data_IF_597584419460
#
_entry.id   IF_597584419460
#
_cell.length_a   1.000
_cell.length_b   1.000
_cell.length_c   1.000
_cell.angle_alpha   90.00
_cell.angle_beta   90.00
_cell.angle_gamma   90.00
#
_symmetry.space_group_name_H-M   'P 1'
#
loop_
_entity.id
_entity.type
_entity.pdbx_description
1 polymer ?
#
# COMPACT_ATOMS: atom_id res chain seq x y z
N UNK A 1 19.73 -1.49 5.08
CA UNK A 1 19.49 -0.15 4.91
C UNK A 1 18.96 -0.78 3.93
N UNK A 2 18.01 0.23 3.56
CA UNK A 2 16.66 0.24 2.37
C UNK A 2 16.75 1.75 1.82
N UNK A 3 16.22 2.28 0.72
CA UNK A 3 15.60 3.15 0.32
C UNK A 3 13.98 3.25 -0.18
N UNK A 4 12.97 3.98 0.68
CA UNK A 4 11.92 3.32 -0.17
C UNK A 4 11.21 4.34 -1.22
N UNK A 5 10.76 3.23 -2.23
CA UNK A 5 10.09 4.00 -3.40
C UNK A 5 8.77 4.64 -3.29
N UNK A 6 8.99 5.58 -3.91
CA UNK A 6 9.49 6.29 -4.34
C UNK A 6 10.76 7.11 -4.18
N UNK A 7 10.47 8.03 -3.06
CA UNK A 7 11.40 8.37 -2.29
C UNK A 7 10.50 8.09 -0.81
N UNK A 8 12.02 8.62 -0.10
CA UNK A 8 11.49 8.45 1.57
C UNK A 8 10.43 9.73 2.10
N UNK A 9 10.28 10.63 1.83
CA UNK A 9 9.40 11.76 1.83
C UNK A 9 7.90 11.22 1.62
N UNK A 10 7.99 10.87 0.38
CA UNK A 10 6.60 10.46 -0.78
C UNK A 10 6.28 8.69 0.13
N UNK A 11 7.04 8.17 0.23
CA UNK A 11 6.89 6.99 0.22
C UNK A 11 6.03 6.43 2.10
N UNK A 12 6.67 7.43 2.73
CA UNK A 12 6.47 7.63 4.31
C UNK A 12 5.32 8.22 4.62
N UNK A 13 4.90 9.35 4.01
CA UNK A 13 3.53 10.20 3.43
C UNK A 13 2.75 9.48 3.57
N UNK A 14 2.60 8.64 2.18
CA UNK A 14 2.01 7.51 1.45
C UNK A 14 1.39 6.54 2.66
N UNK A 15 2.50 6.24 3.70
CA UNK A 15 2.40 4.82 4.83
C UNK A 15 1.07 5.46 5.66
N UNK A 16 2.08 6.64 6.02
CA UNK A 16 1.33 7.40 7.46
C UNK A 16 -0.30 8.00 6.64
N UNK A 17 -0.39 8.11 5.85
CA UNK A 17 -2.10 7.97 5.08
C UNK A 17 -2.60 6.97 5.29
N UNK A 18 -2.17 6.06 4.66
CA UNK A 18 -2.72 4.61 3.96
C UNK A 18 -2.64 4.10 5.97
N UNK A 19 -1.99 4.60 6.85
CA UNK A 19 -2.62 4.21 8.44
C UNK A 19 -1.33 2.86 8.53
N UNK A 20 -0.59 2.90 8.10
CA UNK A 20 0.24 1.53 8.05
C UNK A 20 0.76 1.64 9.44
N UNK A 21 1.48 0.46 10.01
CA UNK A 21 1.84 0.34 11.51
C UNK A 21 3.65 0.59 11.07
N UNK A 22 4.20 0.94 12.40
CA UNK A 22 5.23 0.86 12.47
C UNK A 22 6.30 -0.69 12.37
N UNK A 23 5.76 -0.97 12.67
CA UNK A 23 5.98 -2.35 12.95
C UNK A 23 5.59 -3.42 11.35
N UNK A 24 7.17 -3.62 10.42
CA UNK A 24 6.93 -4.29 8.97
C UNK A 24 7.10 -5.92 8.91
N UNK A 25 7.01 -6.86 8.43
CA UNK A 25 8.08 -7.47 7.81
C UNK A 25 8.45 -7.23 6.76
N UNK A 26 10.22 -7.49 6.49
CA UNK A 26 10.74 -7.49 5.42
C UNK A 26 11.18 -9.01 5.01
N UNK A 27 10.64 -8.85 3.26
CA UNK A 27 11.25 -10.13 2.67
C UNK A 27 11.94 -9.57 1.31
N UNK A 28 12.78 -10.28 0.82
CA UNK A 28 13.38 -10.53 -0.24
C UNK A 28 12.92 -11.14 -1.59
N UNK A 29 12.54 -12.30 -1.08
CA UNK A 29 11.81 -13.46 -1.91
C UNK A 29 9.82 -12.97 -2.20
N UNK A 30 9.49 -12.38 -1.65
CA UNK A 30 7.70 -12.14 -1.60
C UNK A 30 7.61 -10.97 -2.60
N UNK A 31 7.16 -11.21 -3.69
CA UNK A 31 6.85 -9.92 -4.36
C UNK A 31 5.28 -8.83 -4.14
N UNK A 32 5.33 -8.11 -4.44
CA UNK A 32 4.23 -7.12 -4.43
C UNK A 32 2.83 -8.19 -5.19
N UNK A 33 3.25 -8.48 -6.32
CA UNK A 33 2.12 -9.42 -6.69
C UNK A 33 1.69 -10.46 -6.10
N UNK A 34 2.34 -11.22 -5.69
CA UNK A 34 1.86 -12.45 -4.59
C UNK A 34 1.09 -11.49 -3.48
N UNK A 35 1.64 -10.69 -2.76
CA UNK A 35 0.49 -10.17 -1.63
C UNK A 35 -0.22 -9.50 -2.30
N UNK A 36 -0.27 -8.76 -3.70
CA UNK A 36 -1.67 -8.50 -4.03
C UNK A 36 -3.17 -9.83 -4.29
N UNK A 37 -2.79 -10.95 -4.79
CA UNK A 37 -2.98 -12.21 -4.78
C UNK A 37 -3.65 -13.08 -3.50
N UNK A 38 -2.58 -12.93 -2.65
CA UNK A 38 -3.18 -13.23 -1.26
C UNK A 38 -4.48 -12.29 -0.55
N UNK A 39 -3.65 -11.00 -0.69
CA UNK A 39 -5.01 -10.00 0.21
C UNK A 39 -6.24 -10.41 -0.59
N UNK A 40 -6.67 -10.53 -2.18
CA UNK A 40 -7.56 -11.07 -2.47
C UNK A 40 -8.19 -12.12 -2.33
N UNK A 41 -7.67 -13.47 -1.99
CA UNK A 41 -8.49 -14.84 -1.62
C UNK A 41 -8.37 -14.81 -0.28
N UNK A 42 -7.63 -13.77 0.47
CA UNK A 42 -8.37 -13.45 2.05
C UNK A 42 -9.23 -12.76 2.01
N UNK A 43 -9.89 -11.33 1.29
CA UNK A 43 -10.93 -10.59 0.74
C UNK A 43 -10.27 -9.57 1.75
N UNK A 44 -9.15 -9.42 1.74
CA UNK A 44 -8.91 -8.08 2.49
C UNK A 44 -8.56 -7.00 0.92
N UNK A 45 -8.28 -5.28 1.32
CA UNK A 45 -7.79 -4.17 1.33
C UNK A 45 -6.60 -4.64 0.35
N UNK A 46 -5.84 -4.18 -0.33
CA UNK A 46 -4.26 -4.05 -1.17
C UNK A 46 -4.00 -2.65 -1.53
N UNK A 47 -3.41 -1.77 -0.52
CA UNK A 47 -2.68 -0.86 -1.14
C UNK A 47 -0.91 -0.73 -1.40
N UNK A 48 -0.82 -0.83 -2.51
CA UNK A 48 0.44 -0.77 -3.10
C UNK A 48 1.39 0.81 -3.24
N UNK A 49 2.63 1.08 -2.36
CA UNK A 49 2.92 2.23 -2.70
C UNK A 49 4.57 1.52 -3.33
N UNK A 50 4.34 2.38 -4.34
CA UNK A 50 5.33 1.83 -5.27
C UNK A 50 6.43 3.43 -6.42
N UNK A 51 7.46 3.21 -7.18
CA UNK A 51 8.09 3.62 -7.68
C UNK A 51 6.71 5.38 -8.63
N UNK A 52 5.46 4.61 -8.94
CA UNK A 52 4.91 5.46 -9.49
C UNK A 52 4.11 6.07 -8.86
N UNK A 53 3.51 5.90 -7.43
CA UNK A 53 2.69 6.20 -6.50
C UNK A 53 3.39 7.70 -6.22
N UNK A 54 1.99 8.49 -6.67
CA UNK A 54 1.71 9.84 -5.86
C UNK A 54 0.87 9.92 -4.77
N UNK A 55 1.11 11.15 -3.55
CA UNK A 55 0.02 11.37 -2.50
C UNK A 55 -0.69 11.41 -3.29
N UNK A 56 -1.79 12.18 -4.48
CA UNK A 56 -2.41 12.94 -4.68
C UNK A 56 -3.55 11.00 -5.52
N UNK A 57 -2.95 10.69 -6.17
CA UNK A 57 -3.60 9.14 -6.81
C UNK A 57 -3.68 8.08 -5.59
N UNK A 58 -2.86 8.10 -4.51
CA UNK A 58 -3.22 6.93 -3.30
C UNK A 58 -4.17 7.93 -2.50
N UNK A 59 -4.25 9.03 -2.38
CA UNK A 59 -5.56 9.70 -1.84
C UNK A 59 -6.75 8.99 -2.36
N UNK A 60 -7.00 9.67 -3.52
CA UNK A 60 -7.86 8.86 -4.86
C UNK A 60 -8.67 7.84 -4.77
N UNK A 61 -7.16 6.44 -4.20
CA UNK A 61 -7.73 4.84 -4.77
C UNK A 61 -8.03 4.47 -3.02
N UNK A 62 -8.07 5.22 -2.23
CA UNK A 62 -8.08 4.84 -0.92
C UNK A 62 -9.17 5.01 -0.77
N UNK A 63 -10.01 6.44 -1.26
CA UNK A 63 -11.31 6.85 -0.97
C UNK A 63 -12.27 6.37 -1.60
N UNK A 64 -12.22 5.65 -3.29
CA UNK A 64 -12.59 4.63 -4.20
C UNK A 64 -12.60 3.45 -3.23
N UNK A 65 -11.44 2.89 -2.81
CA UNK A 65 -11.60 1.93 -1.88
C UNK A 65 -12.88 1.44 -0.75
N UNK A 66 -12.50 2.96 0.26
CA UNK A 66 -12.93 2.66 1.46
C UNK A 66 -14.68 2.55 1.44
N UNK A 67 -14.79 2.97 -0.03
CA UNK A 67 -16.55 2.84 -0.82
C UNK A 67 -16.77 1.56 -0.88
N UNK A 68 -15.90 0.88 -1.62
CA UNK A 68 -16.12 -0.42 -2.04
C UNK A 68 -16.07 -1.65 -0.96
N UNK A 69 -15.31 -1.02 0.06
CA UNK A 69 -15.26 -2.02 0.92
C UNK A 69 -16.25 -2.17 1.90
N UNK A 70 -17.11 -0.79 2.18
CA UNK A 70 -18.05 -0.55 3.23
C UNK A 70 -19.41 -1.06 1.90
N UNK A 71 -19.22 -0.75 1.41
CA UNK A 71 -20.51 -1.45 0.12
C UNK A 71 -20.74 -2.81 -0.24
N UNK A 72 -19.43 -3.75 0.35
CA UNK A 72 -19.24 -5.11 0.19
C UNK A 72 -19.68 -5.97 0.94
#
# INVERSE_FOLDING_TARGET
>A
MWKPEPNLTTGVEAWIIAGGAHHTVLSYDVTAEQMKDWARMMDIEFVHIHKDTTVEALEHDLFLSDLAWKLK
#
